data_IF_537593349997
#
_entry.id   IF_537593349997
#
_cell.length_a   1.000
_cell.length_b   1.000
_cell.length_c   1.000
_cell.angle_alpha   90.00
_cell.angle_beta   90.00
_cell.angle_gamma   90.00
#
_symmetry.space_group_name_H-M   'P 1'
#
loop_
_entity.id
_entity.type
_entity.pdbx_description
1 polymer ?
#
# COMPACT_ATOMS: atom_id res chain seq x y z
N UNK A 1 -8.31 -7.32 -12.61
CA UNK A 1 -8.77 -5.52 -12.51
C UNK A 1 -7.39 -4.82 -11.74
N UNK A 2 -6.54 -4.47 -12.66
CA UNK A 2 -4.92 -4.82 -11.90
C UNK A 2 -5.22 -3.79 -10.06
N UNK A 3 -4.33 -4.42 -9.03
CA UNK A 3 -4.45 -3.69 -8.22
C UNK A 3 -3.69 -2.57 -8.13
N UNK A 4 -4.32 -1.42 -7.57
CA UNK A 4 -4.22 -0.05 -7.97
C UNK A 4 -3.37 0.09 -6.83
N UNK A 5 -1.87 0.83 -6.80
CA UNK A 5 -1.30 0.75 -5.81
C UNK A 5 -0.96 2.36 -5.80
N UNK A 6 -2.17 3.04 -4.87
CA UNK A 6 -2.73 4.65 -5.15
C UNK A 6 -1.34 5.61 -4.41
N UNK A 7 -1.32 5.05 -3.54
CA UNK A 7 0.52 5.53 -2.52
C UNK A 7 1.81 5.64 -3.63
N UNK A 8 2.49 6.10 -3.31
CA UNK A 8 3.32 6.13 -4.17
C UNK A 8 4.97 5.70 -3.41
N UNK A 9 5.30 4.80 -4.71
CA UNK A 9 6.04 3.86 -4.00
C UNK A 9 7.43 4.61 -2.87
N UNK A 10 7.82 5.85 -2.85
CA UNK A 10 8.82 6.11 -2.18
C UNK A 10 8.28 6.45 -0.76
N UNK A 11 7.35 6.74 -0.86
CA UNK A 11 6.81 6.66 0.80
C UNK A 11 6.24 5.21 1.67
N UNK A 12 5.87 4.74 0.46
CA UNK A 12 5.36 2.85 1.04
C UNK A 12 6.73 2.72 1.55
N UNK A 13 7.69 2.64 0.78
CA UNK A 13 8.88 2.04 0.75
C UNK A 13 9.58 3.06 2.14
N UNK A 14 9.30 4.13 2.72
CA UNK A 14 10.20 4.87 3.79
C UNK A 14 9.22 4.21 4.89
N UNK A 15 8.01 4.28 5.05
CA UNK A 15 7.08 4.11 6.00
C UNK A 15 6.76 2.44 6.31
N UNK A 16 7.31 1.85 5.00
CA UNK A 16 6.81 0.74 5.15
C UNK A 16 5.69 0.03 4.96
N UNK A 17 3.85 0.95 4.95
CA UNK A 17 3.22 1.40 4.47
C UNK A 17 2.76 0.71 2.68
N UNK A 18 1.90 -0.35 2.89
CA UNK A 18 1.01 -0.94 1.85
C UNK A 18 -0.16 -0.32 1.57
N UNK A 19 -1.07 0.34 0.74
CA UNK A 19 -2.43 0.58 0.22
C UNK A 19 -2.61 -0.49 -0.98
N UNK A 20 -3.29 -1.25 -0.55
CA UNK A 20 -3.78 -2.23 -1.91
C UNK A 20 -5.23 -1.62 -1.96
N UNK A 21 -5.69 -1.41 -3.26
CA UNK A 21 -6.86 -1.49 -3.64
C UNK A 21 -7.32 -2.62 -4.30
N UNK A 22 -8.54 -3.07 -4.24
CA UNK A 22 -9.27 -4.77 -4.47
C UNK A 22 -10.35 -3.73 -5.74
N UNK A 23 -10.83 -2.25 -5.71
CA UNK A 23 -11.67 -2.26 -6.51
C UNK A 23 -13.00 -1.87 -6.08
N UNK A 24 -13.28 -2.32 -5.02
CA UNK A 24 -14.24 -1.72 -3.96
C UNK A 24 -13.78 -1.25 -2.75
N UNK A 25 -12.26 -1.72 -2.15
CA UNK A 25 -12.76 -1.77 -0.81
C UNK A 25 -10.70 -1.20 -1.26
N UNK A 26 -10.13 -0.18 0.02
CA UNK A 26 -8.80 0.33 0.19
C UNK A 26 -8.40 -0.61 1.58
N UNK A 27 -7.24 -1.59 1.27
CA UNK A 27 -6.83 -1.96 2.64
C UNK A 27 -5.00 -1.48 2.82
N UNK A 28 -5.35 -1.06 3.62
CA UNK A 28 -4.14 -0.38 4.29
C UNK A 28 -3.19 -1.59 5.30
N UNK A 29 -2.18 -1.92 4.99
CA UNK A 29 -1.01 -2.65 5.73
C UNK A 29 -0.09 -1.69 6.33
N UNK A 30 -0.20 -2.21 7.58
CA UNK A 30 1.21 -1.34 8.50
C UNK A 30 1.80 -2.50 9.27
N UNK A 31 3.22 -2.22 9.68
CA UNK A 31 3.55 -2.73 11.05
C UNK A 31 2.82 -2.14 12.27
N UNK A 32 3.31 -3.35 13.26
CA UNK A 32 3.04 -2.82 14.66
C UNK A 32 3.86 -1.53 15.24
N UNK A 33 4.75 -1.66 14.34
CA UNK A 33 6.20 -0.21 14.95
C UNK A 33 5.56 0.99 13.87
N UNK A 34 4.88 0.89 13.17
CA UNK A 34 4.63 2.16 12.29
C UNK A 34 4.24 3.61 12.62
N UNK A 35 4.87 4.60 12.22
CA UNK A 35 4.50 5.81 12.74
C UNK A 35 3.14 6.40 12.70
N UNK A 36 2.43 6.53 13.78
CA UNK A 36 1.29 6.84 13.86
C UNK A 36 1.00 8.50 12.90
N UNK A 37 2.31 9.26 12.74
CA UNK A 37 2.03 10.40 11.78
C UNK A 37 1.94 9.81 10.40
N UNK A 38 2.83 8.98 9.89
CA UNK A 38 2.77 8.39 8.40
C UNK A 38 1.21 7.83 8.30
N UNK A 39 0.70 7.21 9.30
CA UNK A 39 -0.24 6.55 9.69
C UNK A 39 -1.80 7.62 9.14
N UNK A 40 -1.65 8.42 9.63
CA UNK A 40 -2.57 9.83 9.90
C UNK A 40 -2.79 10.23 8.63
N UNK A 41 -1.18 10.68 7.72
CA UNK A 41 -1.32 11.18 6.65
C UNK A 41 -2.56 10.17 5.69
N UNK A 42 -2.20 9.08 5.15
CA UNK A 42 -2.49 8.10 4.90
C UNK A 42 -4.11 8.01 4.92
N UNK A 43 -4.59 7.83 6.06
CA UNK A 43 -5.87 7.73 6.15
C UNK A 43 -6.66 9.01 6.35
N UNK A 44 -5.86 10.36 6.21
CA UNK A 44 -6.62 11.52 5.87
C UNK A 44 -6.75 11.47 4.24
N UNK A 45 -6.06 11.27 3.49
CA UNK A 45 -5.87 11.19 1.51
C UNK A 45 -6.37 10.01 1.42
N UNK A 46 -7.00 9.17 2.01
CA UNK A 46 -7.70 7.87 1.20
C UNK A 46 -8.51 7.33 2.66
N UNK A 47 -9.46 6.55 1.70
CA UNK A 47 -10.63 6.21 2.61
C UNK A 47 -10.59 4.88 2.56
N UNK A 48 -9.26 4.73 3.86
CA UNK A 48 -9.05 3.18 3.49
C UNK A 48 -10.15 2.36 4.20
N UNK A 49 -10.89 1.39 4.18
CA UNK A 49 -11.70 0.47 4.60
C UNK A 49 -11.27 -0.50 5.67
N UNK A 50 -10.41 -0.75 5.13
CA UNK A 50 -9.47 -2.12 6.16
C UNK A 50 -8.19 -1.63 6.96
N UNK A 51 -7.57 -1.57 7.98
CA UNK A 51 -6.59 -1.76 8.41
C UNK A 51 -6.23 -2.86 9.04
N UNK A 52 -4.82 -3.77 8.21
CA UNK A 52 -4.21 -5.01 8.70
C UNK A 52 -2.70 -4.92 8.98
N UNK A 53 -2.49 -5.17 9.98
CA UNK A 53 -0.88 -5.46 10.67
C UNK A 53 -0.23 -6.91 10.38
N UNK A 54 0.46 -6.24 9.86
CA UNK A 54 1.74 -7.52 8.81
C UNK A 54 3.21 -7.29 9.09
N UNK A 55 4.16 -7.94 9.46
CA UNK A 55 5.71 -7.75 10.01
C UNK A 55 6.22 -7.03 9.08
N UNK A 56 7.33 -5.78 9.20
CA UNK A 56 7.97 -5.13 8.49
C UNK A 56 8.56 -5.71 7.58
N UNK A 57 9.17 -6.40 7.72
CA UNK A 57 9.78 -7.86 6.75
C UNK A 57 9.04 -8.29 5.59
N UNK A 58 7.69 -8.65 6.03
CA UNK A 58 6.72 -9.14 4.84
C UNK A 58 6.23 -7.64 4.22
N UNK A 59 5.88 -7.02 4.83
CA UNK A 59 5.84 -6.22 3.89
C UNK A 59 6.67 -5.24 2.75
N UNK A 60 8.15 -5.30 3.60
CA UNK A 60 8.85 -5.01 2.87
C UNK A 60 9.13 -5.79 1.03
N UNK A 61 8.91 -7.06 1.14
CA UNK A 61 8.57 -7.52 0.21
C UNK A 61 7.39 -7.59 -0.53
N UNK A 62 6.21 -7.80 0.27
CA UNK A 62 4.89 -7.28 -0.67
C UNK A 62 5.10 -5.97 -1.71
N UNK A 63 5.75 -5.10 -0.77
CA UNK A 63 5.71 -3.53 -1.31
C UNK A 63 6.73 -3.83 -2.75
N UNK A 64 7.56 -4.48 -2.58
CA UNK A 64 8.44 -4.64 -3.79
C UNK A 64 8.07 -5.61 -4.84
N UNK A 65 7.23 -6.18 -4.29
CA UNK A 65 6.37 -7.13 -5.59
C UNK A 65 4.99 -6.53 -6.30
N UNK A 66 4.61 -5.72 -5.53
CA UNK A 66 3.54 -4.75 -5.71
C UNK A 66 3.69 -3.71 -7.03
N UNK A 67 4.43 -3.32 -6.75
CA UNK A 67 5.11 -1.72 -7.02
C UNK A 67 6.17 -2.46 -8.75
N UNK A 68 6.71 -3.80 -8.51
CA UNK A 68 7.41 -4.11 -9.65
C UNK A 68 6.08 -5.02 -10.62
N UNK A 69 5.02 -5.47 -9.89
CA UNK A 69 3.85 -5.47 -11.19
C UNK A 69 3.09 -5.07 -11.45
N UNK A 70 2.97 -3.37 -11.47
CA UNK A 70 2.36 -2.77 -11.71
C UNK A 70 2.45 -2.30 -13.09
N UNK A 71 3.48 -2.52 -13.68
CA UNK A 71 4.22 -2.25 -15.05
C UNK A 71 3.21 -2.78 -16.24
N UNK A 72 2.75 -3.86 -15.72
CA UNK A 72 1.90 -4.90 -16.24
C UNK A 72 0.53 -4.81 -16.66
N UNK A 73 -0.71 -3.78 -16.44
CA UNK A 73 -1.74 -2.86 -16.43
C UNK A 73 -1.92 -1.80 -17.50
N UNK A 74 -0.86 -1.48 -17.86
CA UNK A 74 -0.92 -0.21 -18.52
C UNK A 74 -0.87 -0.46 -20.15
N UNK A 75 -1.24 -1.48 -20.65
CA UNK A 75 -1.29 -2.22 -22.25
C UNK A 75 -2.24 -3.12 -22.50
N UNK A 76 -3.42 -2.58 -22.74
CA UNK A 76 -4.98 -2.66 -23.27
C UNK A 76 -5.26 -1.79 -24.11
N UNK A 77 -4.65 -1.38 -25.07
CA UNK A 77 -5.31 -0.79 -25.97
C UNK A 77 -5.44 -1.37 -27.04
#
# INVERSE_FOLDING_TARGET
>A
MGARHPLPYAYAKAHTLLLEDDGDRLVLWAPETVSLSALGEVLRLYRVDQLQRESASTLGNRIAAAYAGSESSAATV
#
